data_IF_198352710553
#
_entry.id   IF_198352710553
#
_cell.length_a   1.000
_cell.length_b   1.000
_cell.length_c   1.000
_cell.angle_alpha   90.00
_cell.angle_beta   90.00
_cell.angle_gamma   90.00
#
_symmetry.space_group_name_H-M   'P 1'
#
loop_
_entity.id
_entity.type
_entity.pdbx_description
1 polymer ?
#
# COMPACT_ATOMS: atom_id res chain seq x y z
N UNK A 1 3.22 11.98 25.33
CA UNK A 1 2.78 11.50 24.16
C UNK A 1 2.78 10.03 24.01
N UNK A 2 1.30 9.04 24.07
CA UNK A 2 2.01 7.46 23.91
C UNK A 2 2.76 7.34 22.31
N UNK A 3 3.08 6.18 22.63
CA UNK A 3 3.39 5.35 21.31
C UNK A 3 2.39 5.45 20.43
N UNK A 4 1.40 5.34 20.36
CA UNK A 4 0.44 5.27 19.26
C UNK A 4 0.75 6.97 18.87
N UNK A 5 0.69 8.25 19.64
CA UNK A 5 0.87 9.48 19.56
C UNK A 5 1.54 10.12 18.60
N UNK A 6 2.68 9.23 19.04
CA UNK A 6 4.00 9.90 18.33
C UNK A 6 4.40 8.98 17.07
N UNK A 7 3.41 7.51 16.88
CA UNK A 7 3.46 7.13 15.38
C UNK A 7 2.78 8.09 14.25
N UNK A 8 1.84 8.34 14.70
CA UNK A 8 0.72 9.18 13.95
C UNK A 8 0.54 10.26 14.05
N UNK A 9 1.93 11.11 14.74
CA UNK A 9 2.52 12.18 14.47
C UNK A 9 3.54 12.35 13.31
N UNK A 10 3.93 11.13 13.23
CA UNK A 10 5.47 10.90 12.53
C UNK A 10 4.81 10.51 10.91
N UNK A 11 3.44 10.02 10.88
CA UNK A 11 2.42 9.74 9.88
C UNK A 11 2.08 10.55 9.51
N UNK A 12 1.57 11.57 9.93
CA UNK A 12 1.01 13.23 9.53
C UNK A 12 2.42 14.11 9.47
N UNK A 13 3.63 13.80 9.65
CA UNK A 13 4.40 15.20 8.96
C UNK A 13 5.14 14.52 7.91
N UNK A 14 5.22 12.72 7.66
CA UNK A 14 5.37 12.47 6.07
C UNK A 14 4.36 12.53 5.02
N UNK A 15 3.05 12.46 5.31
CA UNK A 15 1.83 12.85 4.51
C UNK A 15 2.18 14.83 4.50
N UNK A 16 2.29 15.02 5.12
CA UNK A 16 2.20 16.71 4.97
C UNK A 16 3.55 16.72 3.89
N UNK A 17 5.15 16.32 4.23
CA UNK A 17 5.84 16.66 3.26
C UNK A 17 5.30 16.15 1.45
N UNK A 18 4.56 14.80 1.31
CA UNK A 18 4.59 14.47 0.12
C UNK A 18 3.30 15.59 -0.36
N UNK A 19 2.23 15.73 0.53
CA UNK A 19 1.13 16.22 -0.32
C UNK A 19 1.64 17.73 -0.20
N UNK A 20 2.73 18.58 0.43
CA UNK A 20 2.96 19.67 -0.24
C UNK A 20 3.53 19.58 -1.82
N UNK A 21 3.83 18.82 -2.20
CA UNK A 21 4.43 18.88 -3.46
C UNK A 21 3.28 18.99 -4.71
N UNK A 22 3.59 19.37 -5.73
CA UNK A 22 2.86 19.80 -6.68
C UNK A 22 1.89 18.30 -7.06
N UNK A 23 0.82 17.82 -7.60
CA UNK A 23 -0.46 16.87 -7.90
C UNK A 23 0.40 16.11 -8.72
N UNK A 24 1.05 16.90 -9.69
CA UNK A 24 1.27 16.07 -11.13
C UNK A 24 2.73 15.76 -11.01
N UNK A 25 3.78 15.91 -9.74
CA UNK A 25 4.59 15.24 -9.37
C UNK A 25 4.63 13.99 -9.08
N UNK A 26 3.68 12.85 -8.80
CA UNK A 26 3.63 11.71 -8.68
C UNK A 26 2.44 11.13 -9.61
N UNK A 27 1.74 11.62 -10.22
CA UNK A 27 0.54 11.02 -11.09
C UNK A 27 1.20 10.67 -12.00
N UNK A 28 1.15 8.79 -12.14
CA UNK A 28 1.04 7.41 -12.66
C UNK A 28 2.56 7.34 -13.16
N UNK A 29 3.15 7.90 -11.50
CA UNK A 29 5.07 7.49 -10.85
C UNK A 29 5.01 7.07 -9.74
N UNK A 30 4.20 5.82 -9.15
CA UNK A 30 4.37 5.17 -8.33
C UNK A 30 5.75 4.81 -7.69
N UNK A 31 7.03 4.37 -8.37
CA UNK A 31 8.00 4.49 -8.05
C UNK A 31 8.48 6.22 -7.55
N UNK A 32 8.29 6.72 -8.27
CA UNK A 32 8.76 8.07 -7.72
C UNK A 32 8.33 8.83 -6.61
N UNK A 33 6.61 8.49 -6.19
CA UNK A 33 6.44 8.63 -4.84
C UNK A 33 6.85 7.20 -3.60
N UNK A 34 7.30 5.77 -4.03
CA UNK A 34 7.81 5.12 -3.23
C UNK A 34 9.03 5.56 -2.77
N UNK A 35 9.83 6.07 -3.88
CA UNK A 35 11.38 6.63 -2.99
C UNK A 35 10.91 7.86 -2.57
N UNK A 36 10.30 9.03 -2.83
CA UNK A 36 10.08 9.64 -2.30
C UNK A 36 9.69 9.39 -0.25
N UNK A 37 8.94 8.36 -0.32
CA UNK A 37 8.24 8.18 1.17
C UNK A 37 9.17 7.60 1.60
N UNK A 38 9.85 6.77 1.27
CA UNK A 38 10.91 5.98 1.96
C UNK A 38 12.64 6.92 2.42
N UNK A 39 13.07 8.27 1.49
CA UNK A 39 13.54 8.73 1.99
C UNK A 39 13.04 9.55 2.92
N UNK A 40 11.89 10.39 2.99
CA UNK A 40 11.37 11.00 3.93
C UNK A 40 11.16 10.23 5.37
N UNK A 41 10.85 8.69 5.05
CA UNK A 41 10.67 7.80 6.32
C UNK A 41 11.79 7.81 7.34
N UNK A 42 13.05 7.19 6.21
CA UNK A 42 14.43 6.98 6.80
C UNK A 42 14.86 7.92 7.65
N UNK A 43 14.79 9.41 7.22
CA UNK A 43 15.20 10.48 8.05
C UNK A 43 13.78 10.39 9.83
N UNK A 44 13.31 10.13 9.54
CA UNK A 44 12.73 10.11 10.31
C UNK A 44 12.24 8.69 11.20
N UNK A 45 13.25 7.68 11.05
CA UNK A 45 13.05 6.48 11.65
C UNK A 45 11.64 5.80 11.42
N UNK A 46 11.01 5.79 10.27
CA UNK A 46 9.78 5.33 10.20
C UNK A 46 9.94 3.55 9.54
N UNK A 47 9.01 2.78 10.18
CA UNK A 47 8.49 1.25 9.74
C UNK A 47 7.91 1.17 8.39
N UNK A 48 8.51 1.60 6.93
CA UNK A 48 8.35 1.05 6.06
C UNK A 48 8.56 0.29 5.00
N UNK A 49 8.21 -0.03 3.97
CA UNK A 49 8.24 -1.25 3.42
C UNK A 49 9.84 -0.81 2.83
N UNK A 50 10.90 -1.41 3.18
CA UNK A 50 12.19 -0.39 2.34
C UNK A 50 12.54 -1.63 0.91
N UNK A 51 13.91 -1.01 0.55
CA UNK A 51 14.57 -2.00 -0.48
C UNK A 51 14.86 -2.99 -0.27
N UNK A 52 15.43 -3.69 0.78
CA UNK A 52 15.55 -4.83 1.29
C UNK A 52 14.36 -5.91 1.22
N UNK A 53 13.25 -5.33 1.76
CA UNK A 53 11.84 -6.09 1.56
C UNK A 53 11.51 -6.00 0.08
N UNK A 54 10.92 -4.89 -0.25
CA UNK A 54 10.75 -4.89 -1.26
C UNK A 54 11.53 -5.60 -2.79
N UNK A 55 13.17 -5.82 -2.73
CA UNK A 55 13.07 -6.79 -3.62
C UNK A 55 13.44 -7.84 -3.35
N UNK A 56 13.26 -8.59 -2.02
CA UNK A 56 12.81 -9.84 -1.30
C UNK A 56 11.22 -10.23 -2.08
N UNK A 57 10.46 -9.20 -1.65
CA UNK A 57 8.84 -9.16 -2.58
C UNK A 57 8.74 -9.28 -3.39
N UNK A 58 9.65 -8.48 -4.46
CA UNK A 58 9.99 -8.72 -6.09
C UNK A 58 10.34 -10.50 -6.66
N UNK A 59 11.43 -11.01 -6.01
CA UNK A 59 11.89 -12.09 -5.95
C UNK A 59 10.74 -12.96 -5.68
N UNK A 60 10.26 -13.39 -4.97
CA UNK A 60 9.34 -14.06 -4.18
C UNK A 60 8.01 -13.82 -5.64
N UNK A 61 7.62 -13.01 -6.15
CA UNK A 61 6.65 -12.49 -6.84
C UNK A 61 7.00 -13.11 -8.53
N UNK A 62 8.34 -13.13 -8.76
CA UNK A 62 8.92 -13.24 -10.06
C UNK A 62 8.35 -15.01 -10.28
N UNK A 63 8.50 -16.07 -9.11
CA UNK A 63 8.13 -17.36 -8.64
C UNK A 63 6.62 -17.59 -8.94
N UNK A 64 5.78 -16.65 -8.94
CA UNK A 64 4.36 -16.86 -9.06
C UNK A 64 4.15 -16.92 -10.35
N UNK A 65 2.79 -18.24 -11.37
CA UNK A 65 2.86 -18.33 -12.09
C UNK A 65 1.12 -19.12 -12.04
N UNK A 66 0.00 -18.18 -12.87
CA UNK A 66 0.59 -17.09 -13.73
C UNK A 66 0.74 -15.80 -12.75
N UNK A 67 1.30 -14.96 -13.45
CA UNK A 67 1.50 -13.36 -13.08
C UNK A 67 0.90 -13.42 -11.75
N UNK A 68 0.90 -12.73 -10.62
CA UNK A 68 -0.36 -12.36 -9.43
C UNK A 68 -0.85 -11.30 -9.95
N UNK A 69 -2.04 -11.10 -9.76
CA UNK A 69 -2.64 -10.45 -9.66
C UNK A 69 -3.82 -9.29 -8.64
N UNK A 70 -3.81 -10.27 -7.40
CA UNK A 70 -4.58 -9.82 -6.26
C UNK A 70 -3.76 -9.78 -4.93
N UNK A 71 -2.86 -8.50 -4.69
CA UNK A 71 -3.06 -8.96 -2.91
C UNK A 71 -3.88 -8.62 -1.77
N UNK A 72 -3.76 -9.06 -0.97
CA UNK A 72 -4.49 -8.56 0.71
C UNK A 72 -3.17 -8.33 1.26
N UNK A 73 -3.34 -7.01 1.52
CA UNK A 73 -1.89 -6.55 3.07
C UNK A 73 -3.05 -6.55 4.35
N UNK A 74 -2.17 -6.50 5.34
CA UNK A 74 -2.73 -6.37 6.77
C UNK A 74 -1.22 -5.26 7.29
N UNK A 75 -1.76 -4.29 7.89
CA UNK A 75 -1.31 -3.32 8.24
C UNK A 75 -0.64 -1.99 7.42
N UNK A 76 -1.28 -1.21 6.83
CA UNK A 76 -1.50 -0.55 5.82
C UNK A 76 -0.51 0.87 6.35
N UNK A 77 -0.47 1.20 7.68
CA UNK A 77 0.24 2.38 8.08
C UNK A 77 -0.17 4.05 7.14
N UNK A 78 0.75 3.81 6.33
CA UNK A 78 0.66 5.01 5.64
C UNK A 78 0.80 5.14 3.87
N UNK A 79 0.27 3.64 3.79
CA UNK A 79 -0.24 3.48 2.58
C UNK A 79 1.35 3.03 1.59
N UNK A 80 2.69 3.07 1.66
CA UNK A 80 3.96 2.85 1.09
C UNK A 80 4.07 1.51 0.90
N UNK A 81 3.71 0.23 1.62
CA UNK A 81 3.54 -1.25 1.10
C UNK A 81 2.93 -1.32 0.11
N UNK A 82 1.67 -0.75 0.02
CA UNK A 82 0.47 -0.72 -0.76
C UNK A 82 0.47 -0.24 -2.25
N UNK A 83 1.36 0.88 -2.15
CA UNK A 83 1.95 1.64 -3.57
C UNK A 83 2.45 0.94 -4.25
N UNK A 84 3.52 -0.05 -3.09
CA UNK A 84 4.49 -0.46 -3.83
C UNK A 84 4.38 -1.58 -4.36
N UNK A 85 3.49 -2.20 -3.45
CA UNK A 85 2.47 -3.73 -4.47
C UNK A 85 2.02 -3.61 -5.56
N UNK A 86 1.09 -2.34 -5.93
CA UNK A 86 0.12 -1.58 -6.93
C UNK A 86 1.51 -1.91 -8.38
N UNK A 87 3.11 -1.13 -8.31
CA UNK A 87 4.33 -0.74 -8.45
C UNK A 87 4.40 -2.17 -9.00
N UNK A 88 4.82 -2.97 -8.40
CA UNK A 88 5.35 -4.46 -8.64
C UNK A 88 4.77 -5.41 -9.65
N UNK A 89 3.29 -5.43 -9.28
CA UNK A 89 2.12 -6.11 -9.90
C UNK A 89 1.74 -5.56 -11.53
N UNK A 90 1.96 -4.06 -11.53
CA UNK A 90 1.99 -3.56 -12.89
C UNK A 90 3.09 -4.06 -13.30
N UNK A 91 3.99 -3.97 -13.22
CA UNK A 91 5.22 -4.37 -13.71
C UNK A 91 5.19 -5.62 -14.47
N UNK A 92 4.82 -6.70 -13.41
CA UNK A 92 4.82 -8.06 -13.80
C UNK A 92 3.47 -8.91 -14.70
N UNK A 93 2.86 -7.41 -14.61
CA UNK A 93 1.40 -8.26 -15.79
C UNK A 93 1.84 -6.99 -16.67
N UNK A 94 3.24 -6.72 -17.41
CA UNK A 94 3.11 -5.39 -18.54
C UNK A 94 1.92 -4.44 -18.59
N UNK A 95 1.47 -3.93 -17.18
CA UNK A 95 0.45 -3.24 -17.31
C UNK A 95 0.51 -1.63 -17.89
N UNK A 96 0.28 -0.78 -18.58
CA UNK A 96 0.06 0.01 -18.90
C UNK A 96 -1.60 0.74 -18.08
N UNK A 97 -1.18 0.91 -16.55
CA UNK A 97 -2.54 1.04 -15.66
C UNK A 97 -3.67 0.98 -16.30
N UNK A 98 -4.37 -0.45 -16.49
CA UNK A 98 -5.17 -0.52 -17.05
C UNK A 98 -5.77 -2.17 -16.82
N UNK A 99 -4.63 -2.84 -16.11
CA UNK A 99 -4.45 -3.93 -15.40
C UNK A 99 -5.45 -4.06 -14.43
N UNK A 100 -6.22 -5.28 -14.42
CA UNK A 100 -6.65 -5.56 -13.42
C UNK A 100 -6.12 -6.54 -11.51
N UNK A 101 -5.03 -5.80 -11.77
CA UNK A 101 -4.07 -5.95 -10.64
C UNK A 101 -4.78 -4.85 -9.36
N UNK A 102 -5.32 -5.51 -8.15
CA UNK A 102 -5.55 -5.18 -7.18
C UNK A 102 -5.15 -5.64 -6.02
N UNK A 103 -4.87 -4.24 -5.01
CA UNK A 103 -4.15 -4.07 -3.78
C UNK A 103 -5.59 -3.79 -3.03
N UNK A 104 -5.64 -4.73 -1.88
CA UNK A 104 -6.36 -4.53 -0.89
C UNK A 104 -5.47 -4.50 0.58
N UNK A 105 -5.77 -3.23 1.50
CA UNK A 105 -4.81 -2.99 2.09
C UNK A 105 -5.91 -2.54 3.71
N UNK A 106 -5.56 -3.31 4.88
CA UNK A 106 -6.17 -2.98 6.35
C UNK A 106 -5.76 -2.52 7.00
N UNK A 107 -6.20 -1.53 7.52
CA UNK A 107 -5.46 -1.06 8.76
C UNK A 107 -6.49 -0.64 10.00
N UNK A 108 -5.52 -0.77 10.90
CA UNK A 108 -6.26 -0.78 12.28
C UNK A 108 -6.92 0.51 12.68
N UNK A 109 -5.63 1.99 12.35
CA UNK A 109 -6.29 3.18 13.30
C UNK A 109 -6.70 3.97 11.58
N UNK A 110 -7.43 4.60 12.03
CA UNK A 110 -8.69 5.24 11.32
C UNK A 110 -7.98 6.32 10.38
N UNK A 111 -6.60 7.09 11.43
CA UNK A 111 -5.80 8.31 11.04
C UNK A 111 -4.75 7.27 9.97
N UNK A 112 -3.91 6.45 10.42
CA UNK A 112 -3.49 6.11 9.24
C UNK A 112 -4.26 5.34 8.41
N UNK A 113 -5.51 4.82 8.18
CA UNK A 113 -6.16 4.27 6.72
C UNK A 113 -6.19 5.76 6.02
N UNK A 114 -7.10 6.91 6.90
CA UNK A 114 -6.92 8.12 5.90
C UNK A 114 -5.54 8.80 5.70
N UNK A 115 -4.56 8.36 5.98
CA UNK A 115 -3.28 9.22 5.60
C UNK A 115 -3.04 8.21 3.89
N UNK A 116 -2.84 6.80 4.22
CA UNK A 116 -2.80 5.75 3.32
C UNK A 116 -3.63 5.68 1.96
N UNK A 117 -4.86 6.74 2.37
CA UNK A 117 -5.40 7.00 1.03
C UNK A 117 -5.18 8.00 0.73
N UNK A 118 -4.34 8.84 0.57
CA UNK A 118 -4.09 9.80 0.07
C UNK A 118 -2.63 9.99 -0.83
N UNK A 119 -1.91 8.97 -0.53
CA UNK A 119 -0.62 8.29 -1.80
C UNK A 119 -1.47 7.13 -2.59
N UNK A 120 -2.48 6.82 -2.28
CA UNK A 120 -3.06 6.16 -3.54
C UNK A 120 -3.63 6.84 -4.44
N UNK A 121 -4.25 8.32 -3.88
CA UNK A 121 -4.82 9.23 -4.88
C UNK A 121 -3.87 10.10 -6.15
N UNK A 122 -2.74 10.53 -5.01
CA UNK A 122 -1.49 11.23 -5.90
C UNK A 122 -0.65 10.59 -6.52
N UNK A 123 -0.99 8.92 -6.91
CA UNK A 123 -0.25 8.67 -8.11
C UNK A 123 -1.43 8.25 -9.09
N UNK A 124 -2.88 8.04 -9.18
CA UNK A 124 -4.30 7.83 -9.93
C UNK A 124 -4.44 6.43 -9.51
N UNK A 125 -4.07 5.36 -8.27
CA UNK A 125 -4.22 4.46 -7.74
C UNK A 125 -5.76 4.33 -7.37
N UNK A 126 -6.46 5.06 -7.08
CA UNK A 126 -7.44 4.60 -6.31
C UNK A 126 -8.68 3.42 -6.78
N UNK A 127 -8.08 3.18 -8.27
CA UNK A 127 -8.97 1.99 -9.13
C UNK A 127 -8.25 0.67 -8.23
N UNK A 128 -7.11 0.72 -8.08
CA UNK A 128 -6.38 -0.59 -8.13
C UNK A 128 -5.60 -0.52 -6.76
N UNK A 129 -5.68 0.12 -5.65
CA UNK A 129 -5.10 0.47 -4.49
C UNK A 129 -6.53 0.81 -3.43
N UNK A 130 -6.82 -0.33 -2.58
CA UNK A 130 -8.04 -0.14 -1.43
C UNK A 130 -7.70 -0.14 -0.58
N UNK A 131 -7.87 1.15 0.20
CA UNK A 131 -7.29 1.08 1.88
C UNK A 131 -9.10 1.55 2.54
N UNK A 132 -9.16 -0.16 3.42
CA UNK A 132 -10.25 -0.36 4.13
C UNK A 132 -9.81 -0.21 6.20
N UNK A 133 -10.63 0.91 6.53
CA UNK A 133 -10.21 0.90 7.99
C UNK A 133 -10.71 -0.40 8.31
N UNK A 134 -10.13 -1.23 9.80
CA UNK A 134 -10.63 -2.11 10.30
C UNK A 134 -9.53 -3.03 10.92
N UNK A 135 -10.02 -4.41 11.29
CA UNK A 135 -9.52 -5.41 12.34
C UNK A 135 -9.47 -5.85 11.17
N UNK A 136 -7.99 -6.32 10.92
CA UNK A 136 -7.79 -7.56 9.91
C UNK A 136 -9.37 -8.55 9.49
N UNK A 137 -9.74 -9.08 10.87
CA UNK A 137 -10.75 -10.18 10.45
C UNK A 137 -12.34 -9.77 10.19
N UNK A 138 -12.93 -8.55 9.65
CA UNK A 138 -13.88 -7.88 9.32
C UNK A 138 -14.11 -7.37 8.16
N UNK A 139 -12.98 -6.58 7.51
CA UNK A 139 -12.81 -5.98 6.06
C UNK A 139 -12.69 -6.89 4.90
N UNK A 140 -11.86 -8.22 5.02
CA UNK A 140 -12.19 -8.93 4.27
C UNK A 140 -13.02 -9.63 3.94
N UNK A 141 -13.54 -10.41 4.83
CA UNK A 141 -15.43 -10.61 4.48
C UNK A 141 -16.24 -9.77 3.81
N UNK A 142 -16.33 -8.19 4.19
CA UNK A 142 -17.00 -7.19 3.35
C UNK A 142 -16.55 -7.49 1.89
N UNK A 143 -15.33 -7.21 1.44
CA UNK A 143 -14.86 -7.18 0.16
C UNK A 143 -15.10 -8.11 -0.44
N UNK A 144 -14.98 -9.87 0.38
CA UNK A 144 -15.83 -10.74 -0.39
C UNK A 144 -17.24 -10.66 -0.71
N UNK A 145 -17.99 -10.40 0.48
CA UNK A 145 -19.26 -10.34 0.35
C UNK A 145 -19.81 -9.18 -0.75
N UNK A 146 -18.86 -8.09 -0.98
CA UNK A 146 -19.41 -7.06 -2.21
C UNK A 146 -18.67 -8.08 -3.09
N UNK A 147 -18.03 -8.46 -3.60
CA UNK A 147 -17.93 -9.63 -4.74
C UNK A 147 -16.52 -9.04 -5.81
N UNK A 148 -16.19 -8.19 -4.60
CA UNK A 148 -14.09 -7.36 -5.02
C UNK A 148 -13.18 -8.76 -5.04
N UNK A 149 -13.60 -9.42 -3.93
CA UNK A 149 -12.67 -10.75 -3.17
C UNK A 149 -13.41 -12.32 -3.97
N UNK A 150 -12.51 -12.86 -4.17
CA UNK A 150 -13.24 -14.11 -4.96
C UNK A 150 -12.73 -14.85 -3.88
N UNK A 151 -13.30 -16.51 -3.79
CA UNK A 151 -13.00 -17.28 -2.45
C UNK A 151 -11.35 -17.86 -3.36
N UNK A 152 -10.92 -17.96 -4.36
CA UNK A 152 -9.55 -18.29 -5.25
C UNK A 152 -8.94 -16.71 -5.70
N UNK A 153 -9.14 -15.79 -5.64
CA UNK A 153 -9.31 -14.43 -6.12
C UNK A 153 -8.07 -14.14 -5.39
N UNK A 154 -7.15 -14.37 -4.30
CA UNK A 154 -5.79 -13.95 -3.40
C UNK A 154 -4.92 -14.88 -4.39
N UNK A 155 -4.02 -13.64 -4.70
CA UNK A 155 -2.50 -14.66 -5.10
C UNK A 155 -1.37 -14.48 -4.59
N UNK A 156 -1.64 -13.63 -3.07
CA UNK A 156 -0.54 -13.11 -2.41
C UNK A 156 -1.21 -12.48 -1.04
N UNK A 157 -0.84 -13.07 0.17
CA UNK A 157 -1.07 -12.10 1.18
C UNK A 157 0.17 -11.68 1.92
N UNK A 158 0.17 -10.20 2.17
CA UNK A 158 1.20 -9.43 2.64
C UNK A 158 0.46 -9.67 4.49
N UNK A 159 1.62 -9.79 5.56
CA UNK A 159 0.80 -9.57 6.86
C UNK A 159 2.37 -8.60 7.57
N UNK A 160 2.02 -7.85 7.58
CA UNK A 160 2.97 -6.45 7.87
C UNK A 160 2.25 -5.64 9.19
N UNK A 161 1.46 -6.20 10.32
CA UNK A 161 0.86 -5.89 11.41
C UNK A 161 1.33 -6.47 12.75
N UNK A 162 0.93 -5.91 13.95
CA UNK A 162 1.02 -6.34 15.10
C UNK A 162 0.14 -6.93 15.26
N UNK A 163 -0.07 -8.15 15.67
CA UNK A 163 -1.18 -9.41 17.13
C UNK A 163 -1.71 -8.36 17.62
#
# INVERSE_FOLDING_TARGET
MSKEEIIEAKAKALHDHISSRPVDTYADKPWGLVKSTNESADESRMMTFKDAEIEDSRQQTENIQPAPKTIVEFGGYVGASAITWDAILREFNNADSSVDANVYTFELSSVSAGIAQDPTRLCDLENTAHVFEGPAADPPRKVFEEGNLKKTGVDIAFFDHWE
#
